data_IF_967297080314
#
_entry.id   IF_967297080314
#
_cell.length_a   1.000
_cell.length_b   1.000
_cell.length_c   1.000
_cell.angle_alpha   90.00
_cell.angle_beta   90.00
_cell.angle_gamma   90.00
#
_symmetry.space_group_name_H-M   'P 1'
#
loop_
_entity.id
_entity.type
_entity.pdbx_description
1 polymer ?
#
# COMPACT_ATOMS: atom_id res chain seq x y z
N UNK A 1 12.23 -9.79 27.94
CA UNK A 1 10.77 -8.76 26.92
C UNK A 1 11.96 -8.24 25.76
N UNK A 2 12.45 -7.54 26.72
CA UNK A 2 13.64 -6.35 25.56
C UNK A 2 14.31 -7.05 24.40
N UNK A 3 15.05 -8.07 24.63
CA UNK A 3 15.58 -8.84 24.14
C UNK A 3 15.03 -10.17 22.94
N UNK A 4 13.63 -10.44 22.81
CA UNK A 4 12.43 -11.42 22.18
C UNK A 4 12.60 -10.13 21.99
N UNK A 5 12.10 -9.39 21.70
CA UNK A 5 11.57 -7.95 21.29
C UNK A 5 12.67 -7.53 20.01
N UNK A 6 14.12 -7.67 19.94
CA UNK A 6 14.75 -6.96 19.37
C UNK A 6 15.43 -8.59 18.54
N UNK A 7 15.61 -9.48 18.61
CA UNK A 7 15.49 -10.65 18.03
C UNK A 7 14.49 -10.89 17.16
N UNK A 8 12.65 -10.87 16.88
CA UNK A 8 11.80 -10.83 16.22
C UNK A 8 11.96 -9.67 15.48
N UNK A 9 12.45 -8.08 15.20
CA UNK A 9 12.59 -7.54 14.97
C UNK A 9 13.56 -7.91 14.11
N UNK A 10 14.37 -8.38 14.27
CA UNK A 10 16.19 -9.71 13.36
C UNK A 10 15.41 -10.11 12.40
N UNK A 11 14.24 -11.11 13.02
CA UNK A 11 14.02 -12.21 12.17
C UNK A 11 13.23 -12.14 10.89
N UNK A 12 12.16 -10.86 11.55
CA UNK A 12 11.35 -10.06 10.24
C UNK A 12 11.98 -9.33 9.61
N UNK A 13 12.74 -8.65 9.91
CA UNK A 13 13.68 -7.98 8.79
C UNK A 13 14.83 -8.82 8.07
N UNK A 14 14.63 -9.83 8.21
CA UNK A 14 15.71 -10.92 7.56
C UNK A 14 14.87 -11.61 6.37
N UNK A 15 13.23 -11.59 6.56
CA UNK A 15 12.13 -12.37 5.97
C UNK A 15 12.04 -11.18 5.15
N UNK A 16 12.11 -9.80 5.02
CA UNK A 16 11.28 -9.02 4.36
C UNK A 16 12.51 -8.86 3.13
N UNK A 17 13.84 -9.17 3.98
CA UNK A 17 15.30 -8.96 3.01
C UNK A 17 15.78 -9.75 2.18
N UNK A 18 15.04 -11.07 2.37
CA UNK A 18 15.68 -11.96 1.72
C UNK A 18 14.56 -12.02 -0.23
N UNK A 19 13.15 -11.84 0.32
CA UNK A 19 12.25 -11.43 -0.79
C UNK A 19 12.90 -10.13 -2.02
N UNK A 20 13.28 -8.94 -1.13
CA UNK A 20 13.73 -7.56 -1.79
C UNK A 20 14.85 -7.75 -2.11
N UNK A 21 15.98 -8.81 -1.86
CA UNK A 21 17.39 -9.17 -2.59
C UNK A 21 17.43 -9.71 -3.43
N UNK A 22 17.06 -10.05 -4.75
CA UNK A 22 16.29 -10.22 -6.20
C UNK A 22 17.33 -9.01 -7.17
N UNK A 23 17.42 -8.03 -6.29
CA UNK A 23 18.08 -6.59 -7.19
C UNK A 23 19.31 -6.16 -6.61
N UNK A 24 20.00 -6.41 -5.32
CA UNK A 24 21.15 -5.32 -5.18
C UNK A 24 21.53 -6.36 -3.54
N UNK A 25 22.64 -6.71 -3.60
CA UNK A 25 23.65 -7.57 -2.53
C UNK A 25 23.74 -6.63 -1.39
N UNK A 26 23.84 -6.74 -0.11
CA UNK A 26 24.45 -6.37 0.96
C UNK A 26 23.51 -5.48 1.63
N UNK A 27 22.85 -5.71 2.67
CA UNK A 27 22.60 -5.54 3.86
C UNK A 27 22.80 -6.25 5.46
N UNK A 28 23.01 -5.48 6.41
CA UNK A 28 23.74 -6.08 7.59
C UNK A 28 22.02 -5.51 8.02
N UNK A 29 21.40 -6.87 9.35
CA UNK A 29 20.29 -6.50 10.05
C UNK A 29 20.24 -5.13 10.01
N UNK A 30 19.54 -3.96 9.72
CA UNK A 30 19.04 -2.75 9.71
C UNK A 30 17.97 -2.31 10.57
N UNK A 31 17.79 -1.59 10.55
CA UNK A 31 16.39 -0.57 11.44
C UNK A 31 15.48 -0.76 10.41
N UNK A 32 13.79 -0.32 10.59
CA UNK A 32 12.72 -0.94 9.61
C UNK A 32 13.49 0.41 8.98
N UNK A 33 13.68 1.86 9.59
CA UNK A 33 13.76 2.59 8.94
C UNK A 33 15.04 2.82 7.71
N UNK A 34 15.65 1.97 7.84
CA UNK A 34 16.73 1.82 6.78
C UNK A 34 16.19 1.10 5.57
N UNK A 35 14.99 -0.07 5.93
CA UNK A 35 14.57 -0.68 5.10
C UNK A 35 13.80 0.15 4.32
N UNK A 36 12.97 1.15 4.81
CA UNK A 36 11.71 2.27 4.18
C UNK A 36 13.02 3.44 3.34
N UNK A 37 14.17 3.67 3.57
CA UNK A 37 15.04 4.47 2.65
C UNK A 37 15.76 3.61 1.57
N UNK A 38 15.90 2.36 1.52
CA UNK A 38 16.20 1.43 0.34
C UNK A 38 14.92 1.64 -0.18
N UNK A 39 13.77 0.96 0.40
CA UNK A 39 12.26 1.20 -0.71
C UNK A 39 12.56 2.35 -0.89
N UNK A 40 12.51 3.99 -0.64
CA UNK A 40 12.11 4.87 -1.57
C UNK A 40 13.52 5.06 -2.53
N UNK A 41 14.90 4.94 -2.08
CA UNK A 41 15.95 5.08 -3.32
C UNK A 41 15.47 4.34 -4.38
N UNK A 42 15.45 2.94 -4.12
CA UNK A 42 14.85 2.00 -5.23
C UNK A 42 13.91 2.35 -5.95
N UNK A 43 12.82 3.32 -5.33
CA UNK A 43 11.65 3.81 -6.44
C UNK A 43 12.28 4.72 -7.16
N UNK A 44 13.33 5.44 -6.77
CA UNK A 44 13.62 6.92 -7.50
C UNK A 44 14.48 6.08 -8.66
N UNK A 45 15.83 5.27 -8.31
CA UNK A 45 16.11 4.67 -9.31
C UNK A 45 15.77 3.79 -10.23
N UNK A 46 14.74 2.78 -10.07
CA UNK A 46 14.08 2.23 -11.30
C UNK A 46 13.55 3.06 -11.60
N UNK A 47 12.57 4.34 -11.46
CA UNK A 47 11.93 5.14 -12.14
C UNK A 47 12.89 5.57 -13.44
N UNK A 48 14.10 6.11 -12.39
CA UNK A 48 14.84 6.88 -13.58
C UNK A 48 15.16 5.88 -15.17
N UNK A 49 14.97 4.12 -15.03
CA UNK A 49 14.89 3.23 -15.79
C UNK A 49 13.46 2.75 -16.55
N UNK A 50 12.78 3.67 -15.87
CA UNK A 50 11.34 3.44 -16.90
C UNK A 50 10.82 4.34 -18.32
N UNK A 51 10.04 3.81 -19.04
CA UNK A 51 10.02 3.75 -20.61
C UNK A 51 8.64 4.21 -20.60
N UNK A 52 7.65 4.34 -20.13
CA UNK A 52 6.45 4.67 -19.65
C UNK A 52 5.88 4.36 -18.66
N UNK A 53 4.71 5.28 -18.24
CA UNK A 53 3.82 4.96 -17.09
C UNK A 53 3.73 3.95 -16.32
N UNK A 54 3.02 2.75 -17.02
CA UNK A 54 2.92 1.14 -17.03
C UNK A 54 4.11 0.86 -15.99
N UNK A 55 5.24 0.98 -16.51
CA UNK A 55 6.28 0.28 -15.91
C UNK A 55 6.65 1.28 -14.48
N UNK A 56 6.32 3.02 -14.38
CA UNK A 56 6.07 3.66 -12.89
C UNK A 56 5.03 2.98 -12.23
N UNK A 57 4.22 2.80 -12.59
CA UNK A 57 2.87 1.83 -11.97
C UNK A 57 3.36 0.64 -11.19
N UNK A 58 3.69 -0.58 -12.48
CA UNK A 58 4.36 -1.22 -11.52
C UNK A 58 5.50 -0.87 -10.48
N UNK A 59 6.59 -0.01 -10.73
CA UNK A 59 7.61 -0.08 -9.61
C UNK A 59 7.10 0.51 -8.01
N UNK A 60 6.10 1.80 -8.44
CA UNK A 60 4.93 2.38 -7.16
C UNK A 60 4.32 1.18 -6.25
N UNK A 61 3.75 -0.15 -7.03
CA UNK A 61 2.91 -1.04 -6.44
C UNK A 61 3.87 -2.15 -6.23
N UNK A 62 4.99 -2.52 -6.34
CA UNK A 62 6.08 -2.87 -5.77
C UNK A 62 6.66 -2.03 -4.42
N UNK A 63 7.00 -0.89 -4.18
CA UNK A 63 7.27 -0.25 -3.34
C UNK A 63 6.05 -0.42 -1.90
N UNK A 64 4.87 -0.17 -2.61
CA UNK A 64 3.55 -0.17 -1.78
C UNK A 64 3.75 -1.49 -0.83
N UNK A 65 4.06 -2.68 -1.76
CA UNK A 65 3.92 -4.14 -0.64
C UNK A 65 5.10 -3.96 -0.01
N UNK A 66 6.65 -3.38 -0.18
CA UNK A 66 7.58 -3.09 0.94
C UNK A 66 7.30 -2.77 2.12
N UNK A 67 6.51 -1.35 1.81
CA UNK A 67 6.33 -0.46 2.97
C UNK A 67 5.12 -0.78 3.65
N UNK A 68 4.31 -1.96 3.15
CA UNK A 68 3.20 -2.18 4.09
C UNK A 68 3.82 -3.58 4.12
N UNK A 69 4.23 -4.36 3.78
CA UNK A 69 4.95 -5.76 4.79
C UNK A 69 5.99 -4.94 6.12
N UNK A 70 6.58 -3.79 5.55
CA UNK A 70 7.48 -3.44 7.13
C UNK A 70 6.34 -2.76 8.25
N UNK A 71 5.15 -2.08 7.59
CA UNK A 71 3.98 -1.78 8.65
C UNK A 71 3.47 -2.82 9.60
N UNK A 72 3.00 -3.56 8.61
CA UNK A 72 2.38 -5.21 9.13
C UNK A 72 3.15 -5.67 10.14
N UNK A 73 4.58 -5.98 10.24
CA UNK A 73 5.82 -6.36 10.81
C UNK A 73 6.31 -5.71 12.16
N UNK A 74 5.97 -3.95 11.95
CA UNK A 74 5.92 -3.38 13.19
C UNK A 74 4.54 -3.61 14.10
N UNK A 75 3.29 -3.29 13.31
CA UNK A 75 2.25 -3.73 14.04
C UNK A 75 1.68 -5.44 14.55
N UNK A 76 2.87 -6.10 14.15
CA UNK A 76 3.06 -7.98 14.49
C UNK A 76 3.57 -7.97 15.86
N UNK A 77 2.93 -7.00 16.79
CA UNK A 77 3.23 -7.13 18.42
C UNK A 77 3.18 -8.56 19.17
N UNK A 78 2.70 -8.88 18.85
CA UNK A 78 2.53 -10.40 19.54
C UNK A 78 3.08 -11.30 18.45
N UNK A 79 3.71 -11.55 17.03
CA UNK A 79 4.27 -12.92 16.19
C UNK A 79 3.03 -13.68 15.37
N UNK A 80 1.97 -12.99 15.66
CA UNK A 80 1.00 -13.93 15.51
C UNK A 80 0.71 -13.43 13.62
N UNK A 81 0.93 -12.49 12.76
CA UNK A 81 0.74 -12.35 11.34
C UNK A 81 2.52 -12.39 10.48
N UNK A 82 3.58 -12.65 11.15
CA UNK A 82 4.67 -12.67 10.75
C UNK A 82 4.72 -13.37 9.34
N UNK A 83 4.58 -14.55 10.16
CA UNK A 83 4.11 -15.82 9.42
C UNK A 83 3.59 -15.80 8.06
N UNK A 84 2.51 -15.21 8.00
CA UNK A 84 1.22 -14.92 6.80
C UNK A 84 2.43 -13.69 5.80
N UNK A 85 2.73 -12.65 6.64
CA UNK A 85 3.66 -11.99 5.81
C UNK A 85 4.64 -12.47 5.01
N UNK A 86 4.80 -13.15 5.39
CA UNK A 86 6.52 -13.88 4.90
C UNK A 86 6.19 -14.82 3.99
N UNK A 87 4.89 -15.76 3.88
CA UNK A 87 4.47 -16.65 2.60
C UNK A 87 3.73 -15.42 1.92
N UNK A 88 3.36 -14.41 1.70
CA UNK A 88 2.81 -12.94 0.75
C UNK A 88 4.26 -12.44 0.18
N UNK A 89 4.98 -12.45 0.83
CA UNK A 89 6.20 -11.94 0.37
C UNK A 89 6.64 -13.02 -0.85
N UNK A 90 7.30 -14.26 -0.43
CA UNK A 90 7.16 -15.58 -0.86
C UNK A 90 6.35 -15.99 -2.25
N UNK A 91 5.20 -15.93 -1.92
CA UNK A 91 4.27 -15.79 -3.46
C UNK A 91 4.50 -14.60 -4.59
N UNK A 92 4.81 -13.26 -3.83
CA UNK A 92 5.03 -12.07 -4.56
C UNK A 92 5.99 -12.51 -5.61
N UNK A 93 7.47 -12.90 -4.99
CA UNK A 93 8.48 -13.16 -5.80
C UNK A 93 8.66 -14.52 -6.62
N UNK A 94 7.71 -15.39 -6.24
CA UNK A 94 7.53 -16.69 -7.27
C UNK A 94 6.54 -16.25 -8.53
N UNK A 95 5.42 -15.07 -7.86
CA UNK A 95 4.42 -14.66 -9.22
C UNK A 95 5.42 -13.67 -10.04
N UNK A 96 6.08 -12.80 -9.31
CA UNK A 96 6.88 -12.11 -10.55
C UNK A 96 7.52 -12.23 -11.10
N UNK A 97 8.44 -13.81 -11.21
CA UNK A 97 8.88 -14.49 -12.14
C UNK A 97 7.96 -15.22 -13.25
N UNK A 98 6.65 -14.62 -13.13
CA UNK A 98 5.85 -15.33 -14.23
C UNK A 98 5.30 -14.01 -14.76
N UNK A 99 5.69 -12.44 -14.46
CA UNK A 99 4.62 -11.84 -15.17
C UNK A 99 5.51 -11.63 -16.64
N UNK A 100 4.47 -11.54 -17.40
CA UNK A 100 5.24 -10.72 -19.03
C UNK A 100 5.26 -9.33 -19.21
N UNK A 101 5.01 -8.51 -18.09
CA UNK A 101 4.80 -6.95 -18.61
C UNK A 101 4.76 -6.53 -17.46
N UNK A 102 4.50 -4.87 -17.07
CA UNK A 102 4.27 -3.76 -16.35
C UNK A 102 2.98 -4.33 -15.81
N UNK A 103 1.80 -3.91 -16.47
CA UNK A 103 0.60 -4.16 -16.16
C UNK A 103 0.65 -5.52 -15.34
N UNK A 104 1.36 -6.51 -15.38
CA UNK A 104 0.75 -7.62 -15.03
C UNK A 104 1.46 -8.04 -13.59
N UNK A 105 2.64 -6.81 -13.38
CA UNK A 105 3.37 -6.87 -12.32
C UNK A 105 2.53 -5.62 -11.54
N UNK A 106 2.12 -4.93 -12.04
CA UNK A 106 1.25 -4.04 -11.33
C UNK A 106 -0.23 -4.34 -10.59
N UNK A 107 -0.28 -6.03 -11.16
CA UNK A 107 -1.37 -6.79 -10.51
C UNK A 107 -0.60 -7.26 -9.58
N UNK A 108 0.04 -7.72 -9.90
CA UNK A 108 0.37 -8.69 -8.62
C UNK A 108 1.12 -8.10 -7.42
N UNK A 109 1.46 -6.65 -7.65
CA UNK A 109 1.90 -5.98 -6.46
C UNK A 109 0.91 -5.44 -5.98
N UNK A 110 -0.38 -5.05 -6.59
CA UNK A 110 -1.73 -4.83 -5.91
C UNK A 110 -2.19 -5.57 -5.01
N UNK A 111 -2.46 -6.71 -5.63
CA UNK A 111 -2.90 -7.90 -4.87
C UNK A 111 -2.16 -8.52 -3.68
N UNK A 112 -0.65 -8.24 -3.75
CA UNK A 112 0.09 -8.46 -2.57
C UNK A 112 -0.41 -7.50 -1.46
N UNK A 113 -0.41 -5.90 -2.17
CA UNK A 113 -0.93 -4.78 -1.25
C UNK A 113 -2.20 -5.19 -0.57
N UNK A 114 -3.49 -5.90 -1.33
CA UNK A 114 -4.67 -6.29 -0.74
C UNK A 114 -4.44 -7.37 0.86
N UNK A 115 -3.54 -8.34 0.28
CA UNK A 115 -3.24 -9.63 1.09
C UNK A 115 -2.55 -8.65 2.47
N UNK A 116 -1.86 -8.04 2.23
CA UNK A 116 -0.78 -7.32 3.42
C UNK A 116 -2.03 -6.28 4.07
N UNK A 117 -2.43 -5.30 3.39
CA UNK A 117 -3.61 -4.43 3.81
C UNK A 117 -4.73 -5.40 4.96
N UNK A 118 -5.56 -6.46 4.52
CA UNK A 118 -5.71 -7.12 4.89
C UNK A 118 -5.31 -8.09 6.56
N UNK A 119 -3.75 -8.47 6.14
CA UNK A 119 -3.58 -8.34 7.48
C UNK A 119 -3.35 -7.42 9.03
N UNK A 120 -2.64 -6.00 7.82
CA UNK A 120 -2.76 -5.12 9.07
C UNK A 120 -3.98 -4.76 9.63
N UNK A 121 -5.27 -4.90 8.62
CA UNK A 121 -6.56 -4.56 9.20
C UNK A 121 -7.15 -5.59 10.53
N UNK A 122 -7.08 -6.95 10.26
CA UNK A 122 -7.20 -7.72 11.09
C UNK A 122 -6.51 -7.80 12.65
N UNK A 123 -5.02 -7.47 12.18
CA UNK A 123 -4.19 -7.08 13.77
C UNK A 123 -4.65 -5.88 13.86
N UNK A 124 -4.86 -4.91 13.99
CA UNK A 124 -5.68 -4.04 14.23
C UNK A 124 -7.23 -4.22 14.90
N UNK A 125 -7.80 -4.53 14.21
CA UNK A 125 -9.38 -5.44 14.90
C UNK A 125 -8.90 -6.19 15.80
N UNK A 126 -8.60 -5.34 17.07
CA UNK A 126 -8.64 -6.29 17.82
C UNK A 126 -10.31 -6.60 18.99
N UNK A 127 -10.97 -6.04 18.45
CA UNK A 127 -12.51 -5.78 18.85
C UNK A 127 -12.97 -6.72 17.80
N UNK A 128 -12.63 -6.87 16.88
CA UNK A 128 -13.09 -7.75 16.01
C UNK A 128 -14.76 -7.21 15.53
N UNK A 129 -14.40 -5.61 15.49
CA UNK A 129 -15.77 -4.72 14.72
C UNK A 129 -15.57 -4.91 13.25
N UNK A 130 -14.72 -5.08 12.96
CA UNK A 130 -14.65 -4.58 11.02
C UNK A 130 -14.66 -6.28 10.91
N UNK A 131 -14.12 -7.07 11.63
CA UNK A 131 -13.89 -8.91 10.51
C UNK A 131 -15.03 -8.94 9.56
N UNK A 132 -15.84 -9.23 9.73
CA UNK A 132 -17.28 -9.19 8.77
C UNK A 132 -17.01 -8.23 7.45
N UNK A 133 -16.55 -7.02 7.98
CA UNK A 133 -16.31 -6.02 6.74
C UNK A 133 -14.52 -6.52 5.32
N UNK A 134 -13.85 -6.61 6.49
CA UNK A 134 -12.60 -7.44 6.54
C UNK A 134 -12.93 -8.28 5.31
N UNK A 135 -13.76 -9.39 5.28
CA UNK A 135 -13.86 -10.67 4.63
C UNK A 135 -14.82 -10.27 4.00
N UNK A 136 -16.07 -9.43 3.77
CA UNK A 136 -16.62 -9.86 2.27
C UNK A 136 -15.82 -8.79 1.37
N UNK A 137 -14.76 -7.63 1.76
CA UNK A 137 -14.06 -7.17 1.00
C UNK A 137 -13.15 -8.07 0.38
N UNK A 138 -12.50 -9.18 1.06
CA UNK A 138 -11.67 -10.28 0.66
C UNK A 138 -12.91 -11.10 -0.88
N UNK A 139 -13.44 -11.80 0.10
CA UNK A 139 -14.88 -12.29 -0.76
C UNK A 139 -15.21 -11.99 -2.19
N UNK A 140 -15.50 -10.55 -1.85
CA UNK A 140 -15.78 -9.58 -3.35
C UNK A 140 -14.56 -9.36 -4.24
N UNK A 141 -13.41 -9.48 -3.83
CA UNK A 141 -11.94 -8.90 -4.45
C UNK A 141 -11.68 -10.60 -5.46
N UNK A 142 -11.87 -11.70 -4.30
CA UNK A 142 -11.43 -12.76 -4.96
C UNK A 142 -13.11 -13.52 -6.06
N UNK A 143 -13.98 -12.88 -5.74
CA UNK A 143 -14.92 -12.75 -7.21
C UNK A 143 -15.16 -12.41 -8.01
N UNK A 144 -14.76 -10.98 -7.97
CA UNK A 144 -14.16 -10.02 -9.19
C UNK A 144 -13.17 -10.73 -9.84
N UNK A 145 -12.40 -10.90 -9.08
CA UNK A 145 -10.88 -11.14 -9.94
C UNK A 145 -10.81 -12.41 -10.90
N UNK A 146 -11.70 -13.52 -10.33
CA UNK A 146 -12.41 -14.41 -11.32
C UNK A 146 -13.00 -14.01 -12.44
N UNK A 147 -13.90 -12.93 -12.49
CA UNK A 147 -14.64 -12.17 -13.64
C UNK A 147 -13.64 -11.48 -14.63
N UNK A 148 -12.39 -10.92 -14.37
CA UNK A 148 -11.64 -10.00 -14.80
C UNK A 148 -11.15 -10.43 -16.17
N UNK A 149 -10.94 -9.77 -16.88
CA UNK A 149 -10.55 -10.31 -18.36
C UNK A 149 -9.45 -9.68 -18.61
N UNK A 150 -8.75 -8.97 -17.87
CA UNK A 150 -7.14 -8.83 -18.33
C UNK A 150 -6.82 -8.02 -17.18
N UNK A 151 -5.32 -7.68 -17.18
CA UNK A 151 -4.77 -6.56 -16.43
C UNK A 151 -5.14 -5.53 -15.77
N UNK A 152 -5.61 -4.63 -16.33
CA UNK A 152 -6.13 -3.67 -16.03
C UNK A 152 -7.75 -3.41 -14.95
N UNK A 153 -8.46 -4.50 -15.91
CA UNK A 153 -9.51 -4.81 -14.78
C UNK A 153 -8.98 -5.51 -13.36
N UNK A 154 -8.11 -6.39 -13.47
CA UNK A 154 -7.80 -6.90 -12.29
C UNK A 154 -7.52 -5.84 -11.27
N UNK A 155 -6.29 -4.73 -11.90
CA UNK A 155 -5.45 -3.71 -11.59
C UNK A 155 -7.08 -2.44 -10.78
N UNK A 156 -7.72 -2.47 -11.54
CA UNK A 156 -8.78 -1.64 -10.91
C UNK A 156 -9.48 -2.40 -9.42
N UNK A 157 -9.93 -3.66 -9.89
CA UNK A 157 -10.32 -4.44 -8.53
C UNK A 157 -9.72 -4.53 -7.25
N UNK A 158 -7.95 -4.64 -7.91
CA UNK A 158 -7.14 -4.43 -6.58
C UNK A 158 -6.73 -3.35 -5.79
N UNK A 159 -7.14 -2.05 -6.45
CA UNK A 159 -6.41 -0.68 -6.16
C UNK A 159 -8.18 -0.32 -5.24
N UNK A 160 -9.43 -0.90 -5.52
CA UNK A 160 -10.41 -0.41 -4.95
C UNK A 160 -10.59 -1.38 -3.84
N UNK A 161 -10.18 -2.37 -3.53
CA UNK A 161 -9.85 -3.03 -2.39
C UNK A 161 -8.94 -3.32 -1.63
N UNK A 162 -8.10 -2.13 -2.16
CA UNK A 162 -7.07 -1.13 -1.10
C UNK A 162 -7.49 -0.57 -0.15
N UNK A 163 -7.82 0.36 -1.27
CA UNK A 163 -9.18 1.73 -1.03
C UNK A 163 -9.79 1.35 0.40
N UNK A 164 -10.67 0.22 0.30
CA UNK A 164 -10.84 -0.25 1.10
C UNK A 164 -10.93 -1.19 2.24
N UNK A 165 -9.66 -1.29 2.08
CA UNK A 165 -9.26 -1.67 3.29
C UNK A 165 -8.32 -0.69 4.24
N UNK A 166 -7.60 0.25 3.35
CA UNK A 166 -7.40 1.36 3.73
C UNK A 166 -8.58 1.83 4.75
N UNK A 167 -9.35 2.30 4.48
CA UNK A 167 -10.94 3.05 5.32
C UNK A 167 -11.32 1.84 6.28
N UNK A 168 -11.11 0.58 6.73
CA UNK A 168 -11.32 -0.07 7.49
C UNK A 168 -10.32 0.32 8.70
N UNK A 169 -8.73 0.23 8.12
CA UNK A 169 -7.27 0.75 9.03
C UNK A 169 -7.47 2.30 9.65
N UNK A 170 -8.14 3.06 8.70
CA UNK A 170 -8.24 4.13 9.16
C UNK A 170 -9.45 4.79 10.13
N UNK A 171 -10.39 3.65 10.07
CA UNK A 171 -11.88 3.88 11.23
C UNK A 171 -10.98 3.24 12.92
N UNK A 172 -10.00 2.11 12.28
CA UNK A 172 -9.68 1.64 13.58
C UNK A 172 -8.32 2.28 14.45
N UNK A 173 -7.84 2.80 13.58
CA UNK A 173 -6.98 4.72 14.11
C UNK A 173 -7.99 5.59 14.30
N UNK A 174 -8.82 5.98 14.12
CA UNK A 174 -9.95 6.95 14.47
C UNK A 174 -10.43 6.68 15.16
N UNK A 175 -9.65 6.60 16.28
CA UNK A 175 -10.14 6.26 17.63
C UNK A 175 -11.29 7.71 18.44
N UNK A 176 -11.00 8.84 18.44
CA UNK A 176 -11.75 9.82 18.45
C UNK A 176 -12.96 10.56 17.27
N UNK A 177 -12.74 9.69 16.53
CA UNK A 177 -13.89 9.78 14.99
C UNK A 177 -13.58 10.89 14.63
N UNK A 178 -12.89 11.62 14.77
CA UNK A 178 -12.24 12.85 13.99
C UNK A 178 -12.31 12.75 12.68
N UNK A 179 -12.05 11.98 11.94
CA UNK A 179 -11.93 11.56 10.50
C UNK A 179 -13.03 10.79 9.87
N UNK A 180 -13.76 9.92 10.60
CA UNK A 180 -14.75 8.88 10.29
C UNK A 180 -15.97 9.65 8.69
N UNK A 181 -15.88 10.79 9.48
CA UNK A 181 -16.85 11.72 8.30
C UNK A 181 -16.07 11.89 6.63
N UNK A 182 -15.03 11.90 7.06
CA UNK A 182 -13.95 12.22 5.71
C UNK A 182 -13.64 11.00 5.25
N UNK A 183 -13.55 9.75 6.07
CA UNK A 183 -13.49 8.04 5.40
C UNK A 183 -14.88 8.15 4.62
N UNK A 184 -15.82 8.43 5.37
CA UNK A 184 -17.15 7.93 4.03
C UNK A 184 -17.02 9.23 3.24
N UNK A 185 -16.72 10.07 3.08
CA UNK A 185 -16.37 10.83 1.97
C UNK A 185 -16.05 10.11 0.72
N UNK A 186 -15.10 9.87 1.28
CA UNK A 186 -13.58 9.24 0.32
C UNK A 186 -14.79 8.22 -0.38
N UNK A 187 -15.20 6.99 0.53
CA UNK A 187 -15.80 5.90 0.02
C UNK A 187 -16.78 6.31 -0.84
N UNK A 188 -17.74 7.02 -0.30
CA UNK A 188 -18.74 7.78 -1.51
C UNK A 188 -18.29 8.41 -2.94
N UNK A 189 -17.20 8.86 -2.47
CA UNK A 189 -16.64 9.65 -3.88
C UNK A 189 -15.78 8.38 -4.60
N UNK A 190 -14.90 7.63 -3.74
CA UNK A 190 -14.85 6.24 -5.12
C UNK A 190 -16.03 5.64 -5.77
N UNK A 191 -17.00 5.53 -5.06
CA UNK A 191 -18.57 4.81 -5.50
C UNK A 191 -18.86 5.95 -7.05
N UNK A 192 -19.19 7.17 -6.66
CA UNK A 192 -19.35 8.35 -7.69
C UNK A 192 -18.70 8.13 -8.66
N UNK A 193 -17.29 8.70 -8.41
CA UNK A 193 -16.39 8.81 -9.52
C UNK A 193 -16.26 7.38 -9.96
N UNK A 194 -16.29 6.03 -9.76
CA UNK A 194 -16.21 5.02 -10.30
C UNK A 194 -17.13 5.33 -11.31
N UNK A 195 -18.54 5.84 -11.35
CA UNK A 195 -19.38 5.28 -11.98
C UNK A 195 -19.55 6.34 -13.36
N UNK A 196 -18.59 7.12 -13.32
CA UNK A 196 -17.83 8.31 -13.89
C UNK A 196 -17.13 7.79 -15.02
N UNK A 197 -16.40 6.83 -14.65
CA UNK A 197 -14.94 6.27 -15.19
C UNK A 197 -15.75 5.43 -16.71
N UNK A 198 -15.07 5.63 -17.63
CA UNK A 198 -15.10 5.53 -18.76
C UNK A 198 -14.32 3.74 -19.25
N UNK A 199 -13.21 3.63 -18.18
CA UNK A 199 -12.36 2.70 -18.61
C UNK A 199 -11.65 2.35 -17.28
N UNK A 200 -10.78 0.94 -17.12
CA UNK A 200 -10.14 0.51 -16.04
C UNK A 200 -8.92 1.71 -15.80
N UNK A 201 -8.55 2.44 -17.20
CA UNK A 201 -7.10 3.48 -16.64
C UNK A 201 -8.35 4.53 -15.57
N UNK A 202 -9.01 5.12 -15.79
CA UNK A 202 -9.58 5.71 -15.29
C UNK A 202 -10.16 5.47 -13.63
N UNK A 203 -10.56 4.09 -13.21
CA UNK A 203 -10.73 3.41 -12.25
C UNK A 203 -9.56 3.12 -11.63
N UNK A 204 -8.58 2.72 -12.07
CA UNK A 204 -7.00 2.70 -11.93
C UNK A 204 -6.92 4.34 -10.82
N UNK A 205 -6.69 4.88 -11.70
CA UNK A 205 -6.37 6.70 -11.63
C UNK A 205 -7.49 7.22 -10.06
N UNK A 206 -8.15 6.67 -10.24
CA UNK A 206 -9.55 7.30 -9.27
C UNK A 206 -9.46 6.42 -7.76
N UNK A 207 -8.86 4.85 -8.00
CA UNK A 207 -8.55 4.12 -6.71
C UNK A 207 -7.13 5.22 -6.25
N UNK A 208 -5.80 5.20 -6.91
CA UNK A 208 -5.16 5.54 -6.40
C UNK A 208 -5.25 6.73 -5.26
N UNK A 209 -5.67 7.82 -6.12
CA UNK A 209 -6.11 9.30 -5.21
C UNK A 209 -7.12 8.93 -4.21
N UNK A 210 -7.80 7.84 -4.11
CA UNK A 210 -8.67 7.71 -2.66
C UNK A 210 -7.59 6.83 -1.55
N UNK A 211 -6.68 5.89 -2.11
CA UNK A 211 -5.84 5.48 -1.40
C UNK A 211 -4.95 6.36 -0.82
N UNK A 212 -4.60 7.58 -1.52
CA UNK A 212 -3.59 9.05 -1.60
C UNK A 212 -4.31 9.59 -0.30
N UNK A 213 -5.63 10.02 -0.26
CA UNK A 213 -6.95 10.46 0.66
C UNK A 213 -6.88 9.64 2.15
N UNK A 214 -6.68 8.30 2.34
CA UNK A 214 -6.99 7.72 2.91
C UNK A 214 -5.68 7.20 3.87
N UNK A 215 -4.46 7.24 2.94
CA UNK A 215 -2.95 7.13 3.62
C UNK A 215 -2.47 8.32 4.39
N UNK A 216 -3.42 9.33 3.49
CA UNK A 216 -3.04 10.90 4.28
C UNK A 216 -3.94 10.79 6.13
N UNK A 217 -4.74 10.56 5.86
CA UNK A 217 -5.64 10.16 7.36
C UNK A 217 -5.07 9.62 8.25
N UNK A 218 -4.53 8.14 7.56
CA UNK A 218 -4.05 7.14 8.54
C UNK A 218 -2.40 7.90 8.90
N UNK A 219 -1.73 8.53 8.11
CA UNK A 219 -0.33 8.97 8.34
C UNK A 219 -0.87 10.01 9.55
N UNK A 220 -1.78 11.17 9.84
CA UNK A 220 -2.25 12.03 10.47
C UNK A 220 -2.60 10.71 12.21
N UNK A 221 -3.43 9.98 12.50
CA UNK A 221 -3.43 9.21 13.22
C UNK A 221 -2.26 8.70 13.69
N UNK A 222 -0.84 8.45 12.84
CA UNK A 222 0.31 7.58 13.61
C UNK A 222 0.95 8.82 13.90
N UNK A 223 0.78 10.02 13.39
CA UNK A 223 1.96 11.15 13.53
C UNK A 223 1.50 11.75 14.66
N UNK A 224 1.26 11.10 16.14
CA UNK A 224 1.15 11.57 17.56
C UNK A 224 1.55 12.50 18.22
N UNK A 225 2.86 12.93 17.26
CA UNK A 225 3.73 14.61 17.90
C UNK A 225 3.80 15.60 16.77
N UNK A 226 3.17 15.41 16.07
CA UNK A 226 2.69 16.46 14.77
C UNK A 226 4.04 16.26 13.91
N UNK A 227 5.11 15.58 14.13
CA UNK A 227 6.26 15.77 13.23
C UNK A 227 6.81 15.68 11.87
N UNK A 228 5.25 14.66 11.61
CA UNK A 228 5.60 14.51 9.97
C UNK A 228 4.25 15.48 9.48
N UNK A 229 3.62 16.14 10.10
CA UNK A 229 2.29 17.13 9.35
C UNK A 229 2.81 17.58 8.20
N UNK A 230 4.17 18.52 8.69
CA UNK A 230 4.67 19.50 7.10
C UNK A 230 4.85 18.08 6.18
N UNK A 231 5.17 17.32 6.33
CA UNK A 231 5.32 16.24 5.11
C UNK A 231 4.51 15.83 4.47
N UNK A 232 3.32 14.97 5.32
CA UNK A 232 2.49 14.95 4.88
C UNK A 232 1.47 15.77 4.22
N UNK A 233 1.70 16.90 4.37
CA UNK A 233 0.84 18.49 3.36
C UNK A 233 2.03 18.65 2.58
N UNK A 234 3.00 18.37 2.15
CA UNK A 234 4.02 18.69 1.11
C UNK A 234 3.44 17.42 -0.07
N UNK A 235 3.45 16.34 0.43
CA UNK A 235 3.01 15.27 -0.34
C UNK A 235 1.37 15.35 -0.86
N UNK A 236 0.56 15.65 -0.18
CA UNK A 236 -0.60 16.79 -0.84
C UNK A 236 -0.63 17.46 -1.50
N UNK A 237 -0.01 18.37 -1.17
CA UNK A 237 0.23 19.47 -2.43
C UNK A 237 0.68 18.92 -3.48
N UNK A 238 2.07 18.12 -2.97
CA UNK A 238 2.68 17.84 -4.71
C UNK A 238 1.55 16.82 -5.43
N UNK A 239 0.48 16.34 -5.18
CA UNK A 239 -0.38 15.65 -5.63
C UNK A 239 -1.07 16.50 -6.57
N UNK A 240 -1.31 17.39 -5.94
CA UNK A 240 -2.39 18.39 -6.56
C UNK A 240 -1.55 19.12 -7.78
N UNK A 241 -0.58 19.64 -7.39
CA UNK A 241 0.28 20.11 -8.47
C UNK A 241 0.49 19.41 -9.72
N UNK A 242 0.75 18.17 -9.20
CA UNK A 242 1.24 17.44 -10.23
C UNK A 242 -0.17 16.76 -11.29
N UNK A 243 -1.41 16.52 -10.73
CA UNK A 243 -2.80 16.75 -11.46
C UNK A 243 -3.11 17.51 -12.14
N UNK A 244 -3.03 18.82 -11.98
CA UNK A 244 -2.86 20.04 -12.87
C UNK A 244 -1.95 20.09 -13.76
N UNK A 245 -0.85 18.92 -14.40
CA UNK A 245 0.00 19.21 -15.07
C UNK A 245 -0.46 17.58 -15.70
N UNK A 246 -1.05 17.35 -15.27
CA UNK A 246 -1.26 15.23 -15.82
C UNK A 246 -2.35 15.50 -17.18
N UNK A 247 -1.93 14.56 -18.47
CA UNK A 247 -2.44 14.81 -19.72
C UNK A 247 -3.15 13.34 -19.52
N UNK A 248 -3.51 12.73 -18.69
CA UNK A 248 -4.62 11.50 -18.72
C UNK A 248 -4.28 10.39 -17.36
N UNK A 249 -5.55 9.71 -17.79
CA UNK A 249 -5.34 8.94 -16.47
C UNK A 249 -3.66 8.15 -16.04
N UNK A 250 -3.25 7.45 -17.20
CA UNK A 250 -2.07 6.67 -16.95
C UNK A 250 -1.31 7.95 -16.19
N UNK A 251 -0.96 9.07 -16.44
CA UNK A 251 0.29 9.18 -15.46
C UNK A 251 -0.43 10.31 -14.26
N UNK A 252 -1.64 10.16 -13.90
CA UNK A 252 -2.74 10.16 -13.09
C UNK A 252 -2.30 9.10 -11.78
N UNK A 253 -2.34 7.54 -12.46
CA UNK A 253 -2.37 6.43 -11.69
C UNK A 253 -0.58 6.23 -11.40
N UNK A 254 0.40 6.90 -12.19
CA UNK A 254 1.35 7.47 -11.67
C UNK A 254 1.61 8.10 -10.26
N UNK A 255 1.33 9.28 -10.53
CA UNK A 255 1.04 10.26 -9.61
C UNK A 255 0.59 9.72 -7.91
N UNK A 256 -0.55 8.96 -8.25
CA UNK A 256 -1.23 8.53 -7.23
C UNK A 256 -0.45 7.71 -6.57
N UNK A 257 -0.07 6.73 -7.48
CA UNK A 257 0.81 5.26 -7.04
C UNK A 257 2.37 6.10 -6.26
N UNK A 258 2.95 6.49 -6.27
CA UNK A 258 4.16 7.59 -5.65
C UNK A 258 3.75 8.18 -4.96
N UNK A 259 2.80 8.93 -4.56
CA UNK A 259 2.23 10.15 -3.23
C UNK A 259 1.68 8.78 -2.06
N UNK A 260 0.96 7.13 -2.37
CA UNK A 260 0.68 6.44 -2.18
C UNK A 260 2.04 5.91 -0.92
N UNK A 261 2.87 5.57 -1.98
CA UNK A 261 4.29 5.07 -1.37
C UNK A 261 4.94 5.70 -0.42
N UNK A 262 5.31 7.64 -0.76
CA UNK A 262 5.48 8.57 0.16
C UNK A 262 4.98 8.43 1.70
N UNK A 263 3.47 8.04 1.59
CA UNK A 263 2.55 8.21 2.67
C UNK A 263 3.13 7.00 3.68
N UNK A 264 2.91 5.70 3.01
CA UNK A 264 3.23 4.68 3.08
C UNK A 264 4.68 4.11 4.12
N UNK A 265 5.51 5.61 3.35
CA UNK A 265 7.03 5.04 4.20
C UNK A 265 7.10 6.27 5.38
N UNK A 266 6.07 7.84 5.83
CA UNK A 266 5.50 8.21 6.23
C UNK A 266 5.35 7.50 7.36
N UNK A 267 4.18 6.53 7.18
CA UNK A 267 3.41 6.07 7.98
C UNK A 267 4.19 4.73 8.81
N UNK A 268 4.92 4.65 8.29
CA UNK A 268 6.31 3.32 8.25
C UNK A 268 7.48 3.73 9.71
N UNK A 269 7.80 4.81 9.19
CA UNK A 269 8.40 5.34 10.17
C UNK A 269 7.77 5.94 11.51
N UNK A 270 6.87 6.55 11.48
CA UNK A 270 6.40 7.00 12.55
C UNK A 270 5.32 5.88 13.80
N UNK A 271 5.48 4.28 12.89
CA UNK A 271 5.44 3.45 13.79
C UNK A 271 5.99 2.96 14.65
N UNK A 272 7.76 2.88 14.19
CA UNK A 272 9.17 2.26 14.63
C UNK A 272 9.29 3.50 16.01
#
# INVERSE_FOLDING_TARGET
>A
MKRMKKLKKIIAGLCVLTCLLATSLNVMAGSYSDLVNDSLEALSENNAGCKGAPQQVANGTYRMVELLAIIGMENDTAGICSDMISDILDDWDTNNKTCTGAPQQSVNGLYRSVELLTTIAIELDTDSKYNDAIMDIVDTWETNNALCKGAPQQSANGTYRCVELLAVIAWELDTYGIYSSFIESVIDDMSTKNAQCTGAPQQIANGFYRMVDMLTIIAHEVDVDGSSTSIVGDISESLSTNDANCKGAEQQSVNGSYRAVELLAVIALEME
#
